data_IF_905513369825
#
_entry.id   IF_905513369825
#
_cell.length_a   1.000
_cell.length_b   1.000
_cell.length_c   1.000
_cell.angle_alpha   90.00
_cell.angle_beta   90.00
_cell.angle_gamma   90.00
#
_symmetry.space_group_name_H-M   'P 1'
#
loop_
_entity.id
_entity.type
_entity.pdbx_description
1 polymer ?
#
# COMPACT_ATOMS: atom_id res chain seq x y z
N UNK A 1 -0.37 -1.04 4.60
CA UNK A 1 0.48 -1.07 5.24
C UNK A 1 1.88 -1.01 4.79
N UNK A 2 3.02 -0.32 4.68
CA UNK A 2 4.41 -0.55 3.87
C UNK A 2 5.29 0.75 5.04
N UNK A 3 7.07 0.02 5.12
CA UNK A 3 7.93 0.64 5.57
C UNK A 3 8.76 -0.22 5.89
N UNK A 4 10.01 0.24 5.78
CA UNK A 4 11.53 -0.59 6.09
C UNK A 4 11.74 -1.16 7.74
N UNK A 5 11.57 -1.78 7.30
CA UNK A 5 11.58 -2.30 9.25
C UNK A 5 13.20 -3.33 9.33
N UNK A 6 13.81 -2.56 10.54
CA UNK A 6 15.45 -2.87 10.12
C UNK A 6 15.12 -4.21 10.84
N UNK A 7 15.70 -5.09 10.12
CA UNK A 7 15.68 -6.50 11.32
C UNK A 7 17.25 -6.79 11.85
N UNK A 8 16.73 -6.98 13.07
CA UNK A 8 18.51 -7.40 14.33
C UNK A 8 17.97 -8.78 14.91
N UNK A 9 18.98 -9.87 13.48
CA UNK A 9 18.76 -11.25 13.59
C UNK A 9 17.14 -11.98 13.14
N UNK A 10 16.64 -12.91 13.93
CA UNK A 10 15.53 -13.38 13.15
C UNK A 10 14.21 -12.66 13.92
N UNK A 11 14.50 -11.74 14.89
CA UNK A 11 13.25 -11.00 15.64
C UNK A 11 13.34 -9.54 15.23
N UNK A 12 12.19 -9.21 14.96
CA UNK A 12 11.84 -7.36 15.34
C UNK A 12 10.06 -7.07 15.67
N UNK A 13 10.66 -5.99 16.25
CA UNK A 13 9.54 -5.41 16.78
C UNK A 13 8.91 -4.13 16.32
N UNK A 14 7.78 -3.59 16.03
CA UNK A 14 7.66 -2.93 15.18
C UNK A 14 6.15 -2.77 15.71
N UNK A 15 6.20 -0.96 15.42
CA UNK A 15 4.71 0.02 15.00
C UNK A 15 4.08 0.32 14.13
N UNK A 16 2.58 -0.31 13.53
CA UNK A 16 2.87 0.76 12.41
C UNK A 16 1.18 1.46 13.05
N UNK A 17 0.76 2.27 12.38
CA UNK A 17 -0.34 3.40 12.24
C UNK A 17 -0.86 2.85 10.85
N UNK A 18 -2.76 3.08 11.56
CA UNK A 18 -3.55 2.32 11.00
C UNK A 18 -4.68 3.64 10.89
N UNK A 19 -5.28 3.78 9.60
CA UNK A 19 -6.43 4.33 9.09
C UNK A 19 -7.75 3.57 8.51
N UNK A 20 -8.99 3.52 9.64
CA UNK A 20 -9.90 2.64 8.57
C UNK A 20 -10.86 3.72 7.89
N UNK A 21 -11.30 3.20 6.96
CA UNK A 21 -12.34 4.21 6.24
C UNK A 21 -13.49 4.83 6.72
N UNK A 22 -14.21 5.91 6.04
CA UNK A 22 -15.47 6.56 6.63
C UNK A 22 -16.47 5.49 7.05
N UNK A 23 -16.38 5.51 8.19
CA UNK A 23 -17.89 4.74 8.41
C UNK A 23 -17.59 3.32 9.10
N UNK A 24 -16.37 3.01 8.85
CA UNK A 24 -15.42 1.60 9.37
C UNK A 24 -14.84 2.21 10.54
N UNK A 25 -14.89 0.90 11.56
CA UNK A 25 -13.89 1.75 13.24
C UNK A 25 -12.73 0.48 13.10
N UNK A 26 -12.18 0.42 14.00
CA UNK A 26 -11.52 -0.74 14.95
C UNK A 26 -12.58 -1.15 15.95
N UNK A 27 -11.89 -2.25 16.83
CA UNK A 27 -13.06 -2.60 17.69
C UNK A 27 -13.03 -1.68 19.08
N UNK A 28 -12.14 -0.59 19.02
CA UNK A 28 -11.93 0.04 20.19
C UNK A 28 -12.91 1.15 19.38
N UNK A 29 -13.67 1.75 18.26
CA UNK A 29 -14.53 2.13 18.10
C UNK A 29 -13.52 3.68 17.71
N UNK A 30 -12.57 3.62 17.18
CA UNK A 30 -11.73 4.44 16.62
C UNK A 30 -11.03 4.43 15.29
N UNK A 31 -11.35 5.11 14.40
CA UNK A 31 -11.16 5.46 12.89
C UNK A 31 -9.26 5.60 12.87
N UNK A 32 -8.70 5.81 13.71
CA UNK A 32 -7.07 5.33 13.49
C UNK A 32 -6.10 4.66 15.09
N UNK A 33 -5.11 4.64 14.51
CA UNK A 33 -4.67 4.06 15.83
C UNK A 33 -3.66 3.62 15.91
N UNK A 34 -2.64 3.20 16.37
CA UNK A 34 -1.48 2.04 16.07
C UNK A 34 -1.42 0.53 16.86
N UNK A 35 -1.32 -0.16 15.98
CA UNK A 35 -0.74 -1.28 16.16
C UNK A 35 0.91 -1.81 16.06
N UNK A 36 1.12 -2.65 17.65
CA UNK A 36 2.16 -2.86 17.44
C UNK A 36 2.20 -4.48 16.91
N UNK A 37 3.78 -4.75 16.58
CA UNK A 37 3.59 -6.36 16.14
C UNK A 37 5.10 -6.40 16.66
N UNK A 38 5.29 -7.55 16.66
CA UNK A 38 6.07 -8.52 17.02
C UNK A 38 6.35 -9.68 16.35
N UNK A 39 7.43 -9.90 15.23
CA UNK A 39 7.64 -10.97 14.20
C UNK A 39 8.90 -11.77 14.17
N UNK A 40 8.79 -13.14 14.61
CA UNK A 40 9.84 -14.32 14.56
C UNK A 40 9.81 -14.76 13.21
N UNK A 41 11.34 -14.34 12.63
CA UNK A 41 11.81 -14.88 11.18
C UNK A 41 12.41 -15.92 11.09
N UNK A 42 12.12 -17.28 11.27
CA UNK A 42 12.91 -18.52 10.92
C UNK A 42 13.68 -19.16 9.74
N UNK A 43 12.51 -18.20 8.64
CA UNK A 43 12.91 -18.36 7.27
C UNK A 43 12.24 -17.64 5.97
N UNK A 44 12.68 -17.86 4.51
CA UNK A 44 11.66 -16.93 3.38
C UNK A 44 10.41 -17.62 3.25
N UNK A 45 10.15 -18.75 3.90
CA UNK A 45 9.20 -19.96 3.93
C UNK A 45 8.00 -19.49 5.41
N UNK A 46 8.74 -19.08 6.33
CA UNK A 46 8.38 -19.24 7.89
C UNK A 46 8.53 -18.42 8.50
N UNK A 47 7.52 -17.70 8.69
CA UNK A 47 7.64 -15.89 9.64
C UNK A 47 6.05 -16.07 10.45
N UNK A 48 6.49 -15.75 11.42
CA UNK A 48 5.26 -15.62 11.74
C UNK A 48 5.51 -14.64 13.71
N UNK A 49 4.06 -14.22 13.87
CA UNK A 49 4.25 -12.94 14.85
C UNK A 49 3.20 -12.60 15.23
N UNK A 50 2.92 -12.15 15.92
CA UNK A 50 1.64 -11.75 16.83
C UNK A 50 1.15 -10.02 17.53
N UNK A 51 0.14 -9.64 16.89
CA UNK A 51 -0.36 -7.74 17.05
C UNK A 51 -1.07 -7.76 18.23
N UNK A 52 -1.00 -6.69 18.61
CA UNK A 52 -1.86 -5.94 19.66
C UNK A 52 -1.97 -4.73 19.48
N UNK A 53 -3.15 -3.79 19.41
CA UNK A 53 -3.15 -2.50 19.41
C UNK A 53 -5.03 -2.20 18.58
N UNK A 54 -5.16 -0.86 19.15
CA UNK A 54 -6.95 -0.45 18.82
C UNK A 54 -8.12 -1.48 19.22
N UNK A 55 -7.96 -2.78 20.48
CA UNK A 55 -8.96 -3.38 20.82
C UNK A 55 -8.80 -4.72 20.39
N UNK A 56 -7.95 -4.42 19.50
CA UNK A 56 -7.68 -6.09 18.51
C UNK A 56 -6.37 -6.93 19.21
N UNK A 57 -6.09 -8.37 19.12
CA UNK A 57 -4.95 -8.71 19.11
C UNK A 57 -5.03 -10.24 18.88
N UNK A 58 -3.94 -10.64 18.03
CA UNK A 58 -3.70 -12.08 17.67
C UNK A 58 -2.41 -12.46 17.10
N UNK A 59 -2.41 -13.43 16.23
CA UNK A 59 -1.18 -14.17 15.39
C UNK A 59 -1.69 -14.13 14.33
N UNK A 60 -0.05 -14.21 13.35
CA UNK A 60 -0.17 -14.21 12.00
C UNK A 60 0.78 -15.01 11.47
N UNK A 61 0.60 -15.91 10.44
CA UNK A 61 1.99 -16.64 10.01
C UNK A 61 1.94 -16.09 8.57
N UNK A 62 2.97 -15.74 8.01
CA UNK A 62 3.78 -15.38 6.54
C UNK A 62 4.63 -16.08 5.55
N UNK A 63 4.55 -16.31 4.31
CA UNK A 63 5.42 -17.12 3.82
C UNK A 63 5.55 -15.68 2.51
N UNK A 64 7.06 -15.97 2.21
CA UNK A 64 7.37 -15.54 0.89
C UNK A 64 6.26 -15.77 -0.13
N UNK A 65 5.75 -14.85 -1.00
CA UNK A 65 5.00 -15.06 -2.57
C UNK A 65 5.99 -15.29 -3.31
N UNK A 66 5.82 -16.52 -4.02
CA UNK A 66 6.57 -16.73 -5.43
C UNK A 66 6.66 -15.35 -6.14
N UNK A 67 5.30 -14.70 -5.86
CA UNK A 67 5.52 -13.35 -6.78
C UNK A 67 6.61 -12.29 -6.23
N UNK A 68 7.32 -12.38 -5.46
CA UNK A 68 8.49 -11.77 -5.13
C UNK A 68 9.70 -12.23 -5.80
N UNK A 69 9.83 -13.59 -6.53
CA UNK A 69 11.17 -13.46 -7.36
C UNK A 69 10.74 -12.95 -8.21
N UNK A 70 9.66 -11.84 -9.15
CA UNK A 70 9.57 -12.12 -10.15
C UNK A 70 10.37 -10.50 -10.69
N UNK A 71 11.02 -10.72 -11.71
CA UNK A 71 11.93 -9.28 -12.28
C UNK A 71 10.81 -8.18 -12.00
N UNK A 72 11.13 -7.00 -12.07
CA UNK A 72 10.69 -5.66 -12.09
C UNK A 72 10.78 -4.91 -13.11
N UNK A 73 10.35 -3.76 -13.07
CA UNK A 73 10.41 -3.29 -14.75
C UNK A 73 9.54 -2.17 -14.58
N UNK A 74 9.79 -1.15 -15.05
CA UNK A 74 8.64 0.10 -15.05
C UNK A 74 7.65 -0.20 -16.72
N UNK A 75 8.37 -0.53 -17.43
CA UNK A 75 7.64 -1.15 -18.67
C UNK A 75 6.88 -2.44 -18.03
N UNK A 76 6.83 -2.97 -17.40
CA UNK A 76 5.60 -4.26 -16.82
C UNK A 76 4.81 -3.51 -16.38
N UNK A 77 4.88 -2.60 -15.67
CA UNK A 77 3.64 -2.25 -14.37
C UNK A 77 3.08 -0.21 -15.65
N UNK A 78 3.83 0.05 -16.72
CA UNK A 78 3.26 0.98 -17.76
C UNK A 78 1.95 0.83 -18.10
N UNK A 79 0.89 1.13 -18.16
CA UNK A 79 -0.27 1.46 -18.77
C UNK A 79 -1.50 2.26 -18.12
N UNK A 80 -2.87 1.98 -18.24
CA UNK A 80 -3.89 2.45 -17.94
C UNK A 80 -4.85 1.76 -17.48
N UNK A 81 -5.06 2.58 -16.06
CA UNK A 81 -5.50 1.46 -14.56
C UNK A 81 -6.97 2.14 -14.34
N UNK A 82 -7.97 1.19 -14.55
CA UNK A 82 -9.25 2.06 -14.05
C UNK A 82 -9.90 1.40 -12.96
N UNK A 83 -10.62 1.98 -11.71
CA UNK A 83 -11.14 1.28 -10.43
C UNK A 83 -12.52 1.97 -10.71
N UNK A 84 -13.51 1.01 -10.62
CA UNK A 84 -14.82 1.90 -10.21
C UNK A 84 -15.45 0.80 -8.85
N UNK A 85 -16.40 1.35 -8.03
CA UNK A 85 -16.56 0.82 -6.77
C UNK A 85 -18.37 1.09 -7.39
N UNK A 86 -18.74 0.11 -5.94
CA UNK A 86 -20.80 0.02 -6.15
C UNK A 86 -21.41 1.44 -6.04
N UNK A 87 -20.99 2.36 -5.60
CA UNK A 87 -21.39 3.60 -5.22
C UNK A 87 -20.86 4.61 -6.02
N UNK A 88 -20.86 3.78 -7.38
CA UNK A 88 -20.27 4.75 -7.96
C UNK A 88 -18.92 5.93 -8.12
N UNK A 89 -18.01 5.60 -7.27
CA UNK A 89 -16.58 6.16 -7.20
C UNK A 89 -15.68 5.20 -8.19
N UNK A 90 -15.19 6.35 -9.48
CA UNK A 90 -14.23 6.04 -10.13
C UNK A 90 -13.09 7.17 -10.07
N UNK A 91 -12.03 5.93 -10.87
CA UNK A 91 -10.76 6.53 -10.66
C UNK A 91 -9.71 5.97 -11.75
N UNK A 92 -9.03 6.84 -12.38
CA UNK A 92 -8.30 6.48 -13.81
C UNK A 92 -6.74 6.73 -13.48
N UNK A 93 -6.14 6.13 -13.48
CA UNK A 93 -4.45 5.74 -12.79
C UNK A 93 -3.70 6.36 -14.47
N UNK A 94 -2.82 6.72 -14.81
CA UNK A 94 -1.81 6.27 -16.15
C UNK A 94 -0.61 6.47 -15.68
N UNK A 95 0.29 4.75 -15.81
CA UNK A 95 1.65 5.11 -15.83
C UNK A 95 2.42 5.19 -16.80
N UNK A 96 3.32 5.70 -17.43
CA UNK A 96 3.97 6.26 -18.56
C UNK A 96 5.20 4.78 -18.29
N UNK A 97 5.58 4.53 -19.74
CA UNK A 97 7.18 3.85 -20.12
C UNK A 97 8.32 4.36 -19.18
N UNK A 98 8.34 5.70 -19.00
CA UNK A 98 9.28 6.41 -18.12
C UNK A 98 9.12 6.38 -16.64
N UNK A 99 8.06 6.36 -16.32
CA UNK A 99 7.74 5.92 -15.16
C UNK A 99 6.81 7.11 -14.38
N UNK A 100 6.35 8.10 -14.91
CA UNK A 100 5.57 8.82 -14.19
C UNK A 100 4.35 8.61 -14.88
N UNK A 101 3.68 9.06 -13.00
CA UNK A 101 2.11 8.82 -12.65
C UNK A 101 0.94 9.84 -12.67
N UNK A 102 0.62 9.66 -13.16
CA UNK A 102 -0.86 10.39 -13.12
C UNK A 102 -2.40 10.00 -12.86
N UNK A 103 -3.15 10.25 -12.04
CA UNK A 103 -3.78 9.92 -11.80
C UNK A 103 -5.47 11.37 -11.46
N UNK A 104 -6.70 10.75 -12.03
CA UNK A 104 -7.85 11.52 -11.56
C UNK A 104 -9.01 10.58 -11.18
N UNK A 105 -9.63 10.68 -10.33
CA UNK A 105 -11.20 10.65 -9.74
C UNK A 105 -12.25 11.39 -9.57
N UNK A 106 -13.51 10.65 -9.46
CA UNK A 106 -14.90 10.92 -10.09
C UNK A 106 -15.35 12.37 -8.60
N UNK A 107 -14.02 12.33 -7.75
CA UNK A 107 -14.11 13.64 -6.49
C UNK A 107 -13.91 14.83 -7.20
N UNK A 108 -12.87 14.70 -8.15
CA UNK A 108 -11.97 15.92 -9.08
C UNK A 108 -10.65 15.48 -8.19
N UNK A 109 -10.27 14.86 -7.33
CA UNK A 109 -8.98 14.67 -7.06
C UNK A 109 -7.80 14.53 -8.07
N UNK A 110 -6.35 15.09 -7.95
CA UNK A 110 -5.83 14.94 -8.90
C UNK A 110 -4.61 14.35 -8.11
N UNK A 111 -3.79 13.06 -8.80
CA UNK A 111 -2.64 12.48 -8.56
C UNK A 111 -1.33 12.87 -9.68
N UNK A 112 -0.59 13.59 -9.32
CA UNK A 112 0.88 13.42 -10.10
C UNK A 112 1.95 13.18 -9.23
N UNK A 113 2.69 12.24 -9.95
CA UNK A 113 4.15 11.41 -9.14
C UNK A 113 5.01 10.50 -10.03
N UNK A 114 5.94 9.31 -9.77
CA UNK A 114 7.09 8.65 -9.99
C UNK A 114 6.62 7.35 -9.74
N UNK A 115 6.38 6.58 -10.18
CA UNK A 115 7.17 5.01 -9.64
C UNK A 115 8.69 4.62 -10.05
N UNK A 116 9.45 3.84 -9.33
CA UNK A 116 10.56 3.57 -9.56
C UNK A 116 10.86 1.84 -9.45
N UNK A 117 11.75 1.44 -9.81
CA UNK A 117 12.03 0.05 -9.22
C UNK A 117 13.70 -0.36 -8.42
N UNK A 118 13.57 0.09 -7.41
CA UNK A 118 14.40 -0.33 -6.41
C UNK A 118 15.33 -1.30 -6.57
N UNK A 119 14.75 -2.37 -6.69
CA UNK A 119 15.28 -3.49 -7.19
C UNK A 119 14.54 -4.13 -8.18
N UNK A 120 15.56 -4.80 -9.42
CA UNK A 120 15.04 -5.46 -10.54
C UNK A 120 14.72 -6.79 -10.52
N UNK A 121 15.37 -7.25 -9.80
CA UNK A 121 15.36 -8.74 -9.57
C UNK A 121 13.64 -9.53 -8.50
N UNK A 122 13.05 -8.02 -7.87
CA UNK A 122 11.93 -8.59 -7.40
C UNK A 122 10.77 -7.31 -7.48
N UNK A 123 9.80 -8.10 -7.66
CA UNK A 123 8.49 -7.69 -8.01
C UNK A 123 7.74 -6.22 -6.45
N UNK A 124 8.63 -5.02 -6.81
CA UNK A 124 8.41 -4.52 -5.99
C UNK A 124 8.77 -2.28 -6.49
N UNK A 125 8.14 -2.10 -6.46
CA UNK A 125 7.79 -0.33 -6.91
C UNK A 125 7.82 0.10 -5.75
N UNK A 126 9.18 1.48 -5.78
CA UNK A 126 9.21 2.17 -5.31
C UNK A 126 7.76 3.91 -5.66
N UNK A 127 6.84 4.21 -5.56
CA UNK A 127 6.03 5.19 -6.39
C UNK A 127 5.97 6.34 -4.71
N UNK A 128 6.02 7.68 -5.45
CA UNK A 128 6.39 8.64 -4.94
C UNK A 128 5.14 9.97 -5.50
N UNK A 129 4.07 10.27 -5.02
CA UNK A 129 3.03 11.01 -5.43
C UNK A 129 2.38 12.48 -4.57
N UNK A 130 1.99 13.47 -5.21
CA UNK A 130 1.45 15.11 -4.79
C UNK A 130 0.18 14.29 -5.34
N UNK A 131 -0.54 14.25 -3.93
CA UNK A 131 -2.43 14.32 -4.40
C UNK A 131 -2.34 16.07 -3.92
N UNK A 132 -3.73 16.35 -5.01
CA UNK A 132 -4.17 17.93 -4.92
C UNK A 132 -5.44 17.78 -5.41
N UNK A 133 -6.38 19.03 -4.99
CA UNK A 133 -7.89 19.26 -5.03
C UNK A 133 -8.59 18.10 -4.27
N UNK A 134 -8.17 17.64 -3.22
CA UNK A 134 -8.61 16.18 -2.11
C UNK A 134 -9.01 16.50 -1.51
N UNK A 135 -9.07 18.41 -0.69
CA UNK A 135 -9.44 18.62 0.68
C UNK A 135 -8.12 18.21 1.34
N UNK A 136 -8.58 18.00 2.38
CA UNK A 136 -7.52 17.43 3.63
C UNK A 136 -7.04 15.66 3.58
N UNK A 137 -7.00 15.18 2.12
CA UNK A 137 -6.21 14.49 1.75
C UNK A 137 -4.68 15.22 0.43
N UNK A 138 -5.09 16.72 0.27
CA UNK A 138 -3.52 17.33 -0.37
C UNK A 138 -2.45 16.57 0.35
N UNK A 139 -1.66 16.03 -0.18
CA UNK A 139 -0.17 16.08 0.51
C UNK A 139 0.83 15.81 -0.66
N UNK A 140 2.24 15.06 -0.08
CA UNK A 140 2.96 14.30 -0.93
C UNK A 140 3.27 12.87 -0.15
N UNK A 141 2.96 11.85 -0.59
CA UNK A 141 2.69 10.56 -0.26
C UNK A 141 4.28 9.46 -0.99
N UNK A 142 4.64 8.80 -0.12
CA UNK A 142 5.86 7.68 -0.80
C UNK A 142 4.90 6.42 -0.36
N UNK A 143 5.90 5.50 -0.89
CA UNK A 143 5.24 4.27 -0.71
C UNK A 143 5.70 2.98 -1.82
N UNK A 144 5.23 1.88 -1.23
CA UNK A 144 6.16 0.63 -2.13
C UNK A 144 4.47 -0.01 -2.46
N UNK A 145 4.71 -0.60 -3.93
CA UNK A 145 3.98 -1.44 -4.19
C UNK A 145 4.19 -2.98 -4.97
N UNK A 146 3.61 -3.86 -5.14
CA UNK A 146 4.44 -5.10 -5.92
C UNK A 146 2.73 -5.51 -7.00
N UNK A 147 3.50 -5.70 -8.14
CA UNK A 147 2.45 -5.98 -9.27
C UNK A 147 1.75 -7.64 -8.86
N UNK A 148 0.38 -7.68 -8.53
CA UNK A 148 -0.28 -9.10 -8.11
C UNK A 148 -1.25 -9.65 -9.38
N UNK A 149 -1.32 -10.80 -9.48
CA UNK A 149 -1.80 -11.45 -10.45
C UNK A 149 -3.26 -11.89 -10.10
N UNK A 150 -4.16 -11.33 -9.73
CA UNK A 150 -5.80 -11.85 -9.78
C UNK A 150 -6.13 -12.27 -11.07
N UNK A 151 -6.83 -13.47 -11.29
CA UNK A 151 -7.36 -13.97 -12.37
C UNK A 151 -7.21 -13.78 -13.40
N UNK A 152 -5.69 -13.81 -13.97
CA UNK A 152 -5.48 -13.17 -15.31
C UNK A 152 -5.20 -11.50 -15.48
N UNK A 153 -5.85 -10.64 -14.53
CA UNK A 153 -5.66 -8.95 -14.51
C UNK A 153 -4.43 -9.17 -13.41
N UNK A 154 -3.81 -7.96 -13.79
CA UNK A 154 -3.05 -7.29 -13.38
C UNK A 154 -3.61 -6.09 -12.27
N UNK A 155 -3.18 -6.66 -10.90
CA UNK A 155 -3.60 -6.07 -9.82
C UNK A 155 -2.28 -5.10 -9.19
N UNK A 156 -2.67 -4.21 -8.39
CA UNK A 156 -1.76 -3.41 -7.82
C UNK A 156 -2.15 -3.51 -6.65
N UNK A 157 -1.33 -3.59 -5.13
CA UNK A 157 -1.29 -3.90 -4.08
C UNK A 157 -0.21 -2.28 -3.62
N UNK A 158 -0.50 -1.09 -3.00
CA UNK A 158 0.25 0.10 -2.84
C UNK A 158 -0.52 0.32 -1.52
N UNK A 159 0.76 0.64 -1.02
CA UNK A 159 0.81 1.24 0.48
C UNK A 159 1.74 2.40 0.57
N UNK A 160 0.61 3.48 0.76
CA UNK A 160 1.58 5.25 0.96
C UNK A 160 1.50 5.72 1.68
N UNK A 161 2.63 6.07 2.53
CA UNK A 161 2.95 6.93 3.53
C UNK A 161 2.85 8.94 2.92
N UNK A 162 1.95 9.31 4.11
CA UNK A 162 2.80 11.19 3.99
C UNK A 162 4.36 11.19 4.08
N UNK A 163 4.88 11.54 3.44
CA UNK A 163 6.21 11.93 3.68
C UNK A 163 5.55 13.44 5.17
N UNK A 164 6.39 12.74 6.44
CA UNK A 164 6.79 14.13 6.92
C UNK A 164 7.14 15.42 6.35
N UNK A 165 6.33 16.59 6.38
CA UNK A 165 6.73 17.81 6.62
C UNK A 165 6.35 17.83 8.29
N UNK A 166 8.02 17.98 8.56
CA UNK A 166 8.23 18.22 10.47
C UNK A 166 6.74 18.44 11.27
N UNK A 167 6.80 16.60 12.08
CA UNK A 167 6.36 17.26 13.19
C UNK A 167 4.62 16.87 13.61
N UNK A 168 4.06 15.84 12.64
CA UNK A 168 2.77 15.32 13.15
C UNK A 168 2.73 13.93 12.08
N UNK A 169 3.36 12.96 12.55
CA UNK A 169 2.91 11.91 12.31
C UNK A 169 1.40 11.27 11.74
N UNK A 170 1.09 11.29 10.48
CA UNK A 170 -0.44 10.54 10.24
C UNK A 170 0.35 9.67 9.25
N UNK A 171 0.32 8.71 10.05
CA UNK A 171 0.20 7.01 9.48
C UNK A 171 -0.79 6.89 8.35
N UNK A 172 -1.37 6.88 7.13
CA UNK A 172 -2.58 6.69 6.80
C UNK A 172 -2.32 5.44 6.15
N UNK A 173 -2.71 4.08 6.71
CA UNK A 173 -2.44 3.21 6.17
C UNK A 173 -3.92 2.87 5.04
N UNK A 174 -3.98 2.79 3.99
CA UNK A 174 -4.76 2.21 3.07
C UNK A 174 -4.87 0.16 3.25
N UNK A 175 -5.57 -0.07 3.64
CA UNK A 175 -6.44 -1.74 3.97
C UNK A 175 -7.03 -1.73 2.41
N UNK A 176 -6.68 -2.72 1.61
CA UNK A 176 -7.49 -3.97 1.58
C UNK A 176 -8.60 -3.22 0.70
N UNK A 177 -8.01 -2.93 -0.68
CA UNK A 177 -9.44 -2.76 -2.16
C UNK A 177 -9.73 -4.55 -2.49
N UNK A 178 -11.11 -4.48 -2.34
CA UNK A 178 -11.13 -5.76 -2.95
C UNK A 178 -10.85 -5.67 -4.30
N UNK A 179 -10.80 -6.89 -5.34
CA UNK A 179 -10.17 -7.04 -6.28
C UNK A 179 -10.51 -6.60 -7.41
N UNK A 180 -9.97 -5.93 -7.89
CA UNK A 180 -10.31 -4.89 -9.43
C UNK A 180 -11.07 -5.88 -10.19
N UNK A 181 -12.50 -5.99 -10.18
CA UNK A 181 -13.44 -7.06 -11.51
C UNK A 181 -13.20 -5.75 -12.21
N UNK A 182 -12.09 -5.54 -13.30
CA UNK A 182 -12.30 -5.58 -14.61
C UNK A 182 -13.60 -5.96 -15.81
N UNK A 183 -14.72 -5.50 -15.81
CA UNK A 183 -15.76 -6.01 -16.88
C UNK A 183 -15.28 -4.92 -18.15
N UNK A 184 -15.21 -5.98 -18.97
CA UNK A 184 -15.34 -6.05 -20.28
C UNK A 184 -16.02 -4.19 -20.97
#
# INVERSE_FOLDING_TARGET
>A
WGGQVPMSGDHFDTTFGGHMYDGVHFPDGTNHGTTSMMVDHHSATDTNGRYAGNGDAGTFNMSLSPMWDRPASIGTVAGVYTRSTSNGYTMTMTMSANGQLTASDSRGCLINGSVGVPDATHNMYRINATVTSCGSLDGTYSGMGALLDASGMQDWMTAMHPLEQGGHSHGGSMMGGSPMMGHN
#
